data_IF_778502351256
#
_entry.id   IF_778502351256
#
_cell.length_a   1.000
_cell.length_b   1.000
_cell.length_c   1.000
_cell.angle_alpha   90.00
_cell.angle_beta   90.00
_cell.angle_gamma   90.00
#
_symmetry.space_group_name_H-M   'P 1'
#
loop_
_entity.id
_entity.type
_entity.pdbx_description
1 polymer ?
#
# COMPACT_ATOMS: atom_id res chain seq x y z
N UNK A 1 -13.21 -7.20 10.00
CA UNK A 1 -11.69 -7.16 10.48
C UNK A 1 -10.87 -5.75 10.64
N UNK A 2 -10.90 -5.28 11.60
CA UNK A 2 -9.82 -4.36 11.98
C UNK A 2 -8.81 -3.94 12.23
N UNK A 3 -7.59 -2.87 12.03
CA UNK A 3 -6.77 -2.72 12.86
C UNK A 3 -6.27 -1.50 13.33
N UNK A 4 -5.61 -1.18 13.88
CA UNK A 4 -5.09 0.74 14.59
C UNK A 4 -4.08 1.21 13.57
N UNK A 5 -3.85 2.31 13.16
CA UNK A 5 -2.91 2.72 12.76
C UNK A 5 -2.73 4.04 13.65
N UNK A 6 -1.55 4.02 15.14
CA UNK A 6 -2.36 4.95 15.97
C UNK A 6 -3.53 5.14 16.54
N UNK A 7 -3.91 5.83 16.40
CA UNK A 7 -5.66 6.33 16.85
C UNK A 7 -6.65 6.11 16.03
N UNK A 8 -5.97 6.05 15.08
CA UNK A 8 -6.79 5.31 13.71
C UNK A 8 -7.41 4.13 13.15
N UNK A 9 -8.88 3.77 13.15
CA UNK A 9 -9.56 2.54 12.93
C UNK A 9 -9.46 2.49 11.37
N UNK A 10 -8.81 1.61 10.72
CA UNK A 10 -9.19 0.58 9.17
C UNK A 10 -9.43 -0.68 9.27
N UNK A 11 -9.85 -0.82 8.18
CA UNK A 11 -10.49 -1.88 7.93
C UNK A 11 -9.13 -2.82 6.84
N UNK A 12 -9.08 -4.00 7.39
CA UNK A 12 -7.92 -4.46 6.53
C UNK A 12 -7.63 -4.62 5.45
N UNK A 13 -8.59 -4.39 4.73
CA UNK A 13 -8.76 -4.44 2.61
C UNK A 13 -8.41 -2.83 2.57
N UNK A 14 -8.03 -2.22 2.11
CA UNK A 14 -7.67 -1.12 1.80
C UNK A 14 -7.56 -0.72 0.20
N UNK A 15 -7.37 0.37 -0.62
CA UNK A 15 -7.35 0.36 -1.68
C UNK A 15 -5.76 1.15 -2.16
N UNK A 16 -5.18 0.37 -3.04
CA UNK A 16 -3.88 1.08 -3.84
C UNK A 16 -4.25 2.08 -4.99
N UNK A 17 -3.93 3.18 -5.30
CA UNK A 17 -3.99 3.78 -6.01
C UNK A 17 -2.67 4.02 -7.05
N UNK A 18 -2.11 3.49 -6.83
CA UNK A 18 -0.50 3.06 -7.37
C UNK A 18 -0.98 3.05 -9.57
N UNK A 19 -1.87 2.03 -9.32
CA UNK A 19 -2.61 1.72 -11.03
C UNK A 19 -3.33 2.72 -11.34
N UNK A 20 -4.12 3.76 -10.37
CA UNK A 20 -5.16 4.40 -10.67
C UNK A 20 -5.25 5.60 -12.29
N UNK A 21 -3.52 6.23 -12.20
CA UNK A 21 -3.27 7.03 -13.24
C UNK A 21 -3.44 6.71 -14.51
N UNK A 22 -2.98 5.05 -14.73
CA UNK A 22 -2.88 4.66 -16.25
C UNK A 22 -3.38 3.31 -15.84
N UNK A 23 -2.87 2.54 -17.32
CA UNK A 23 -3.09 1.33 -17.57
C UNK A 23 -1.99 0.72 -17.67
N UNK A 24 -2.09 -0.65 -17.67
CA UNK A 24 -0.80 -1.45 -17.26
C UNK A 24 0.68 -1.43 -16.47
N UNK A 25 1.86 -1.39 -17.07
CA UNK A 25 3.07 -1.05 -16.23
C UNK A 25 2.91 -0.21 -15.36
N UNK A 26 3.15 -0.08 -14.27
CA UNK A 26 2.94 0.93 -13.00
C UNK A 26 4.44 2.18 -13.58
N UNK A 27 4.09 3.31 -13.55
CA UNK A 27 5.36 4.07 -14.39
C UNK A 27 5.65 4.12 -15.93
N UNK A 28 4.81 3.46 -16.35
CA UNK A 28 5.08 3.34 -17.92
C UNK A 28 5.20 4.89 -18.68
N UNK A 29 5.76 5.36 -18.83
CA UNK A 29 5.56 6.87 -19.29
C UNK A 29 4.91 6.77 -20.75
N UNK A 30 5.05 5.62 -21.28
CA UNK A 30 4.37 5.50 -22.81
C UNK A 30 2.63 4.61 -22.58
N UNK A 31 2.47 4.60 -20.88
CA UNK A 31 0.72 3.84 -20.73
C UNK A 31 0.29 4.85 -20.91
N UNK A 32 -1.02 4.32 -21.64
CA UNK A 32 -2.12 5.14 -22.05
C UNK A 32 -2.67 5.66 -20.20
N UNK A 33 -3.55 6.73 -19.90
CA UNK A 33 -3.79 7.41 -18.86
C UNK A 33 -5.33 6.30 -18.98
N UNK A 34 -5.64 5.97 -17.70
CA UNK A 34 -7.08 5.22 -17.50
C UNK A 34 -7.81 6.79 -17.54
N UNK A 35 -9.49 6.08 -17.73
CA UNK A 35 -10.45 7.08 -18.08
C UNK A 35 -10.52 7.83 -17.00
N UNK A 36 -10.67 9.22 -16.91
CA UNK A 36 -11.03 9.67 -15.68
C UNK A 36 -12.29 9.60 -14.82
N UNK A 37 -13.36 9.07 -15.54
CA UNK A 37 -14.64 8.73 -15.04
C UNK A 37 -14.77 7.21 -14.25
N UNK A 38 -13.88 6.93 -14.74
CA UNK A 38 -13.90 5.60 -14.38
C UNK A 38 -12.79 5.19 -13.01
N UNK A 39 -11.86 5.83 -13.07
CA UNK A 39 -11.12 6.19 -11.87
C UNK A 39 -11.87 6.72 -10.54
N UNK A 40 -12.72 7.62 -10.51
CA UNK A 40 -13.75 8.18 -9.59
C UNK A 40 -14.45 7.12 -9.46
N UNK A 41 -15.12 6.43 -10.12
CA UNK A 41 -15.80 5.38 -10.07
C UNK A 41 -15.50 4.30 -9.06
N UNK A 42 -14.19 3.49 -9.41
CA UNK A 42 -13.72 2.89 -8.74
C UNK A 42 -13.27 2.99 -7.30
N UNK A 43 -13.08 4.55 -6.85
CA UNK A 43 -12.67 5.36 -5.83
C UNK A 43 -14.13 4.88 -5.01
N UNK A 44 -15.37 5.51 -5.26
CA UNK A 44 -16.53 5.98 -5.04
C UNK A 44 -17.08 4.60 -4.38
N UNK A 45 -16.77 3.63 -5.23
CA UNK A 45 -17.19 2.37 -5.16
C UNK A 45 -16.30 1.66 -3.86
N UNK A 46 -15.15 2.19 -3.99
CA UNK A 46 -14.27 1.15 -2.90
C UNK A 46 -14.81 1.36 -1.57
N UNK A 47 -15.24 3.21 -1.53
CA UNK A 47 -16.08 3.53 -0.04
C UNK A 47 -17.26 2.84 0.07
N UNK A 48 -18.33 2.89 -0.76
CA UNK A 48 -19.29 2.08 -0.86
C UNK A 48 -19.00 0.38 -0.31
N UNK A 49 -18.29 0.26 -0.89
CA UNK A 49 -17.73 -1.61 -0.09
C UNK A 49 -17.00 -1.80 1.13
N UNK A 50 -16.85 -0.66 2.17
CA UNK A 50 -16.56 -0.47 3.41
C UNK A 50 -15.08 -0.12 3.73
N UNK A 51 -13.85 -0.12 2.10
CA UNK A 51 -12.79 0.14 2.37
C UNK A 51 -12.76 1.95 2.63
N UNK A 52 -11.85 1.90 3.72
CA UNK A 52 -11.90 2.98 4.80
C UNK A 52 -10.28 2.98 4.55
N UNK A 53 -9.53 2.75 4.17
CA UNK A 53 -8.13 3.65 4.13
C UNK A 53 -7.87 3.45 2.27
N UNK A 54 -6.77 4.38 1.74
CA UNK A 54 -6.53 4.66 0.82
C UNK A 54 -5.18 4.54 0.82
N UNK A 55 -4.04 3.86 -0.08
CA UNK A 55 -2.88 4.33 -0.18
C UNK A 55 -2.45 4.86 -1.32
N UNK A 56 -1.49 5.40 -1.79
CA UNK A 56 -1.36 6.85 -2.55
C UNK A 56 0.17 7.24 -2.37
N UNK A 57 0.63 8.09 -3.17
CA UNK A 57 1.78 9.26 -3.38
C UNK A 57 1.83 10.18 -4.57
N UNK A 58 2.50 11.24 -3.86
CA UNK A 58 2.17 12.11 -5.29
C UNK A 58 3.14 11.86 -6.36
N UNK A 59 4.00 11.01 -6.57
CA UNK A 59 4.56 10.68 -7.27
C UNK A 59 3.73 9.61 -8.10
N UNK A 60 2.82 8.96 -7.90
CA UNK A 60 1.65 8.06 -8.61
C UNK A 60 1.15 9.21 -9.26
N UNK A 61 1.44 9.47 -10.91
CA UNK A 61 0.88 9.91 -11.88
C UNK A 61 1.31 9.57 -13.21
N UNK A 62 0.39 9.96 -13.89
CA UNK A 62 0.71 9.41 -15.46
C UNK A 62 0.87 10.70 -15.93
N UNK A 63 0.67 10.72 -17.17
CA UNK A 63 0.90 12.23 -18.32
C UNK A 63 -0.11 12.98 -17.66
N UNK A 64 -1.43 12.96 -17.50
CA UNK A 64 -2.21 13.58 -17.69
C UNK A 64 -3.50 13.35 -16.33
N UNK A 65 -2.82 12.52 -14.97
CA UNK A 65 -3.55 12.18 -14.04
C UNK A 65 -2.76 11.75 -13.04
N UNK A 66 -2.83 12.60 -11.86
CA UNK A 66 -2.44 12.00 -10.27
C UNK A 66 -3.20 11.50 -10.04
N UNK A 67 -2.89 10.38 -8.71
CA UNK A 67 -3.52 9.64 -7.97
C UNK A 67 -4.37 10.74 -6.90
N UNK A 68 -3.42 11.45 -6.41
CA UNK A 68 -3.98 12.68 -5.50
C UNK A 68 -4.95 13.15 -5.62
N UNK A 69 -4.99 13.61 -7.24
CA UNK A 69 -5.97 14.69 -8.12
C UNK A 69 -7.45 13.67 -7.91
N UNK A 70 -7.05 12.65 -7.97
CA UNK A 70 -8.48 11.69 -9.05
C UNK A 70 -8.93 11.30 -7.30
N UNK A 71 -8.23 10.71 -6.39
CA UNK A 71 -8.59 10.65 -4.92
C UNK A 71 -9.46 11.71 -4.30
N UNK A 72 -8.91 12.80 -4.67
CA UNK A 72 -9.77 14.17 -3.73
C UNK A 72 -10.94 14.64 -4.77
N UNK A 73 -11.04 14.60 -6.42
CA UNK A 73 -12.05 14.98 -6.67
C UNK A 73 -13.06 13.80 -7.19
N UNK A 74 -12.45 12.38 -6.46
CA UNK A 74 -13.78 11.57 -6.35
C UNK A 74 -14.61 11.61 -4.73
N UNK A 75 -13.02 11.79 -3.45
CA UNK A 75 -13.71 11.32 -2.40
C UNK A 75 -13.94 12.64 -1.53
N UNK A 76 -13.98 14.09 -2.21
CA UNK A 76 -14.03 15.19 -1.09
C UNK A 76 -15.53 15.88 -1.36
N UNK A 77 -16.33 16.27 -0.38
CA UNK A 77 -15.84 15.73 0.95
C UNK A 77 -15.52 14.67 1.34
N UNK A 78 -14.22 14.50 2.37
CA UNK A 78 -13.64 13.36 2.59
C UNK A 78 -14.82 12.54 3.61
N UNK A 79 -15.07 10.87 3.68
CA UNK A 79 -15.47 10.95 4.64
C UNK A 79 -14.56 10.94 6.02
N UNK A 80 -15.47 10.98 7.44
CA UNK A 80 -14.56 10.88 8.62
C UNK A 80 -13.96 10.18 9.25
N UNK A 81 -14.14 8.79 8.26
CA UNK A 81 -13.49 7.73 8.86
C UNK A 81 -12.27 6.78 8.19
N UNK A 82 -12.15 7.94 6.62
CA UNK A 82 -11.63 7.74 5.76
C UNK A 82 -10.02 8.16 5.90
N UNK A 83 -9.22 6.88 6.25
CA UNK A 83 -7.74 7.60 6.35
C UNK A 83 -7.06 7.06 5.07
N UNK A 84 -5.74 8.44 4.46
CA UNK A 84 -5.15 8.58 3.41
C UNK A 84 -3.92 8.26 3.64
N UNK A 85 -3.40 7.10 3.66
CA UNK A 85 -1.95 6.84 3.62
C UNK A 85 -1.21 7.02 2.65
N UNK A 86 0.20 8.30 2.62
CA UNK A 86 1.06 8.51 1.54
C UNK A 86 2.50 8.20 1.50
N UNK A 87 3.15 9.01 0.91
CA UNK A 87 4.60 8.96 1.08
C UNK A 87 5.31 9.76 0.51
N UNK A 88 6.53 9.88 0.94
CA UNK A 88 7.58 10.82 0.57
C UNK A 88 8.97 10.50 0.13
N UNK A 89 10.02 11.08 0.07
CA UNK A 89 11.24 10.16 -0.33
C UNK A 89 11.61 10.54 -2.10
N UNK A 90 11.08 9.41 -2.74
CA UNK A 90 10.79 9.37 -3.98
C UNK A 90 10.16 10.54 -4.13
N UNK A 91 10.47 11.12 -5.59
CA UNK A 91 10.38 11.91 -6.39
C UNK A 91 10.37 11.55 -7.94
N UNK A 92 9.33 12.30 -9.07
CA UNK A 92 9.72 12.51 -10.01
C UNK A 92 9.76 13.32 -11.15
N UNK A 93 10.07 13.74 -12.28
CA UNK A 93 10.35 14.82 -13.00
C UNK A 93 8.90 14.93 -13.55
N UNK A 94 8.44 15.84 -14.14
CA UNK A 94 6.86 16.01 -14.66
C UNK A 94 6.93 15.09 -16.04
N UNK A 95 7.75 15.01 -16.47
CA UNK A 95 8.35 14.24 -17.46
C UNK A 95 8.09 12.25 -17.33
N UNK A 96 8.28 12.12 -15.63
CA UNK A 96 7.98 10.85 -15.16
C UNK A 96 9.20 10.63 -15.24
N UNK A 97 10.45 11.17 -15.07
CA UNK A 97 11.98 10.37 -14.53
C UNK A 97 12.28 10.52 -13.33
N UNK A 98 12.98 9.03 -12.29
CA UNK A 98 12.74 9.21 -11.18
C UNK A 98 13.92 10.54 -10.81
N UNK A 99 14.04 11.24 -9.77
CA UNK A 99 14.59 11.74 -9.00
C UNK A 99 15.61 10.90 -8.14
N UNK A 100 17.12 11.41 -7.98
CA UNK A 100 17.41 11.24 -6.09
C UNK A 100 16.18 11.16 -5.46
N UNK A 101 16.46 10.35 -4.02
CA UNK A 101 15.92 10.55 -2.93
C UNK A 101 15.44 11.69 -2.03
N UNK A 102 14.71 12.62 -1.78
CA UNK A 102 14.98 13.94 -1.43
C UNK A 102 15.56 13.93 -0.40
N UNK A 103 16.64 15.03 -0.10
CA UNK A 103 17.01 15.00 0.98
C UNK A 103 15.89 15.62 2.38
N UNK A 104 16.56 15.31 3.32
CA UNK A 104 15.37 15.63 4.73
C UNK A 104 14.44 17.05 4.52
N UNK A 105 15.78 18.22 4.40
CA UNK A 105 14.89 19.70 4.06
C UNK A 105 14.17 19.69 2.89
N UNK A 106 14.08 18.64 1.94
CA UNK A 106 12.80 18.55 0.54
C UNK A 106 11.74 17.80 0.78
N UNK A 107 11.74 17.10 2.23
CA UNK A 107 10.32 16.39 2.62
C UNK A 107 9.59 17.46 2.83
N UNK A 108 9.73 18.72 3.39
CA UNK A 108 8.30 19.50 4.00
C UNK A 108 7.99 20.30 2.62
N UNK A 109 8.79 20.30 1.59
CA UNK A 109 7.58 20.58 0.07
C UNK A 109 6.96 19.28 -0.30
N UNK A 110 7.54 17.97 -0.08
CA UNK A 110 6.62 16.77 -0.77
C UNK A 110 5.50 16.82 0.03
N UNK A 111 5.58 16.78 1.31
CA UNK A 111 4.57 16.59 2.39
C UNK A 111 3.68 17.74 1.89
N UNK A 112 3.89 19.01 1.68
CA UNK A 112 3.04 19.92 1.31
C UNK A 112 2.28 19.97 0.18
N UNK A 113 3.34 19.01 -0.88
CA UNK A 113 2.82 18.84 -2.71
C UNK A 113 1.55 18.06 -2.33
N UNK A 114 1.61 16.64 -1.32
CA UNK A 114 0.49 15.70 -1.51
C UNK A 114 -0.69 16.52 -0.43
N UNK A 115 -0.70 17.54 0.30
CA UNK A 115 -1.46 18.38 1.40
C UNK A 115 -2.43 19.38 0.34
N UNK A 116 -1.68 20.04 -1.05
CA UNK A 116 -2.39 20.21 -1.94
C UNK A 116 -3.05 19.63 -3.19
N UNK A 117 -2.50 18.37 -3.11
CA UNK A 117 -3.29 17.77 -4.47
C UNK A 117 -4.26 17.03 -3.83
N UNK A 118 -4.62 16.42 -2.36
CA UNK A 118 -5.58 15.81 -1.79
C UNK A 118 -6.87 17.19 -1.39
N UNK A 119 -6.04 18.34 -0.79
CA UNK A 119 -6.91 19.11 -0.66
C UNK A 119 -7.60 18.94 0.66
N UNK A 120 -6.12 18.98 1.77
CA UNK A 120 -6.20 18.87 2.83
C UNK A 120 -5.38 19.92 3.94
N UNK A 121 -5.77 19.48 4.84
CA UNK A 121 -4.77 20.33 5.84
C UNK A 121 -3.89 19.80 6.86
N UNK A 122 -3.71 17.97 6.92
CA UNK A 122 -3.43 17.51 7.48
C UNK A 122 -3.19 16.35 7.05
N UNK A 123 -2.15 15.37 6.77
CA UNK A 123 -2.02 13.89 6.44
C UNK A 123 -2.28 12.99 6.96
N UNK A 124 -3.36 11.93 7.40
CA UNK A 124 -3.32 11.05 7.96
C UNK A 124 -2.10 10.27 8.66
N UNK A 125 -1.44 9.59 7.76
CA UNK A 125 -0.30 8.67 7.49
C UNK A 125 0.76 8.88 6.57
N UNK A 126 2.10 9.53 6.95
CA UNK A 126 3.26 9.19 6.04
C UNK A 126 4.13 8.49 6.15
N UNK A 127 4.41 7.77 5.05
CA UNK A 127 5.47 6.96 5.11
C UNK A 127 6.57 7.23 4.13
N UNK A 128 7.38 7.21 5.01
CA UNK A 128 9.38 8.01 5.08
C UNK A 128 9.68 6.31 4.02
N UNK A 129 9.63 6.45 2.25
CA UNK A 129 10.22 5.34 1.30
C UNK A 129 11.58 5.54 1.22
N UNK A 130 12.25 4.59 1.79
CA UNK A 130 13.57 4.62 1.78
C UNK A 130 14.16 4.08 0.41
N UNK A 131 15.18 4.64 -0.33
CA UNK A 131 15.40 4.04 -1.36
C UNK A 131 17.50 4.15 -1.36
N UNK A 132 18.11 3.04 -0.86
CA UNK A 132 19.37 3.05 -1.13
C UNK A 132 20.30 4.28 0.63
N UNK A 133 19.42 4.17 1.21
CA UNK A 133 19.87 4.93 2.65
C UNK A 133 20.13 3.84 3.61
N UNK A 134 20.93 3.81 4.35
CA UNK A 134 21.69 3.06 5.70
C UNK A 134 21.44 3.62 6.78
N UNK A 135 21.09 4.79 6.58
CA UNK A 135 20.78 5.33 7.87
C UNK A 135 19.38 6.45 7.67
N UNK A 136 18.81 6.43 8.12
CA UNK A 136 17.29 7.70 7.59
C UNK A 136 17.01 8.75 8.65
N UNK A 137 17.99 8.13 9.54
CA UNK A 137 17.74 9.22 10.80
C UNK A 137 17.39 10.31 10.49
N UNK A 138 18.52 11.28 9.86
CA UNK A 138 17.73 12.93 9.42
C UNK A 138 16.33 12.62 8.64
N UNK A 139 16.39 12.03 8.19
CA UNK A 139 14.92 12.04 7.16
C UNK A 139 14.05 11.79 7.96
N UNK A 140 13.93 10.95 8.99
CA UNK A 140 12.86 10.60 9.83
C UNK A 140 12.53 11.79 10.66
N UNK A 141 14.01 12.64 11.43
CA UNK A 141 13.51 13.17 12.79
C UNK A 141 12.98 14.79 11.45
N UNK A 142 12.91 14.75 10.14
CA UNK A 142 12.72 16.09 9.62
C UNK A 142 10.78 15.77 9.54
N UNK A 143 10.76 14.27 9.65
CA UNK A 143 9.47 14.31 9.69
C UNK A 143 8.38 14.13 10.82
N UNK A 144 8.99 13.91 11.93
CA UNK A 144 8.83 14.19 13.33
C UNK A 144 8.75 15.37 13.54
N UNK A 145 9.40 16.48 13.08
CA UNK A 145 8.97 17.60 13.17
C UNK A 145 7.68 18.51 12.43
N UNK A 146 7.57 17.87 11.16
CA UNK A 146 6.37 17.89 10.67
C UNK A 146 4.86 17.08 10.70
N UNK A 147 4.99 16.60 12.31
CA UNK A 147 4.19 15.69 12.66
C UNK A 147 4.25 16.83 14.16
N UNK A 148 5.21 17.42 14.26
CA UNK A 148 4.85 18.36 16.20
C UNK A 148 4.05 19.39 15.13
N UNK A 149 4.61 19.75 13.45
CA UNK A 149 3.99 20.92 13.35
C UNK A 149 2.52 20.62 13.08
N UNK A 150 1.92 19.65 13.03
CA UNK A 150 0.46 19.30 12.75
C UNK A 150 0.01 18.68 11.39
N UNK A 151 1.21 18.87 10.32
CA UNK A 151 0.88 18.66 8.99
C UNK A 151 0.42 17.56 8.76
N UNK A 152 1.40 16.39 10.09
CA UNK A 152 1.27 14.89 9.72
C UNK A 152 0.44 14.42 10.89
N UNK A 153 -0.30 13.25 10.75
CA UNK A 153 -0.79 12.98 12.29
C UNK A 153 0.35 11.77 12.70
N UNK A 154 0.10 10.89 11.66
CA UNK A 154 1.67 9.70 12.02
C UNK A 154 2.04 9.30 10.77
N UNK A 155 3.20 8.59 11.38
CA UNK A 155 4.33 8.36 10.63
C UNK A 155 4.35 6.95 10.51
N UNK A 156 4.87 6.46 9.50
CA UNK A 156 5.89 4.86 8.87
C UNK A 156 6.46 5.27 7.92
N UNK A 157 7.15 3.45 7.46
CA UNK A 157 7.81 3.57 6.90
C UNK A 157 8.09 2.37 5.60
N UNK A 158 8.62 2.94 4.11
CA UNK A 158 8.35 1.84 3.16
C UNK A 158 9.54 1.41 3.03
N UNK A 159 9.90 0.16 2.33
CA UNK A 159 10.89 -0.41 1.45
C UNK A 159 12.10 -0.28 2.26
N UNK A 160 11.73 -0.87 3.51
CA UNK A 160 13.10 -0.61 4.52
C UNK A 160 13.56 -2.34 4.73
N UNK A 161 14.43 -1.80 5.77
CA UNK A 161 14.95 -3.19 6.43
C UNK A 161 14.78 -2.99 8.21
N UNK A 162 15.20 -4.10 9.02
CA UNK A 162 14.75 -3.96 10.36
C UNK A 162 15.49 -3.41 10.98
N UNK A 163 16.64 -2.89 10.87
CA UNK A 163 17.72 -1.84 11.45
C UNK A 163 17.13 -0.55 11.64
N UNK A 164 16.33 -0.04 10.14
CA UNK A 164 15.84 0.79 9.79
C UNK A 164 14.57 1.52 10.66
N UNK A 165 13.78 -0.01 11.33
CA UNK A 165 12.95 0.56 12.07
C UNK A 165 13.20 0.83 13.36
N UNK A 166 14.45 0.10 13.90
CA UNK A 166 15.13 0.18 14.71
C UNK A 166 15.45 1.54 15.24
N UNK A 167 16.17 2.29 13.80
CA UNK A 167 16.59 3.73 13.89
C UNK A 167 15.52 4.74 14.12
N UNK A 168 14.02 4.44 13.22
CA UNK A 168 13.51 5.18 13.25
C UNK A 168 12.04 5.24 14.71
N UNK A 169 12.27 4.47 15.04
CA UNK A 169 11.36 4.06 16.71
C UNK A 169 12.53 4.94 17.80
N UNK A 170 13.17 4.97 17.50
CA UNK A 170 14.16 5.85 18.40
C UNK A 170 13.94 7.28 18.26
N UNK A 171 13.12 7.80 17.23
CA UNK A 171 13.08 9.21 16.75
C UNK A 171 11.52 9.09 17.53
N UNK A 172 10.79 8.54 16.64
CA UNK A 172 9.54 9.05 17.03
C UNK A 172 8.58 8.07 17.01
N UNK A 173 7.29 7.48 17.05
CA UNK A 173 6.27 6.06 16.90
C UNK A 173 6.08 6.04 15.67
N UNK A 174 6.45 4.56 15.16
CA UNK A 174 5.67 3.80 13.63
C UNK A 174 4.48 3.39 14.04
N UNK A 175 3.80 3.62 13.00
CA UNK A 175 2.20 2.75 13.05
C UNK A 175 2.12 2.27 11.74
N UNK A 176 3.10 2.09 10.73
CA UNK A 176 3.07 0.67 9.82
C UNK A 176 4.56 0.85 8.73
N UNK A 177 4.36 -0.26 8.66
CA UNK A 177 5.54 -0.81 7.71
C UNK A 177 5.17 -1.29 6.26
N UNK A 178 5.59 -1.02 5.21
CA UNK A 178 5.24 -1.30 3.93
C UNK A 178 6.15 -1.86 3.23
N UNK A 179 6.44 -2.98 2.77
CA UNK A 179 7.21 -3.38 1.94
C UNK A 179 6.70 -4.11 1.01
N UNK A 180 7.27 -4.94 0.09
CA UNK A 180 7.37 -6.25 -0.90
C UNK A 180 7.43 -7.47 -0.29
N UNK A 181 6.11 -8.01 -0.56
CA UNK A 181 5.26 -9.47 -0.16
C UNK A 181 4.45 -9.71 0.17
N UNK A 182 4.43 -11.30 -0.61
CA UNK A 182 3.42 -11.92 -1.10
C UNK A 182 3.40 -13.73 -1.26
N UNK A 183 2.33 -14.17 -1.23
CA UNK A 183 2.45 -15.67 -2.17
C UNK A 183 3.55 -15.59 -3.25
N UNK A 184 4.64 -16.33 -2.39
CA UNK A 184 5.68 -16.77 -3.39
C UNK A 184 6.56 -15.33 -3.86
N UNK A 185 6.54 -14.45 -2.99
CA UNK A 185 7.34 -13.52 -3.00
C UNK A 185 7.73 -13.20 -2.01
N UNK A 186 8.95 -12.80 -1.72
CA UNK A 186 9.75 -11.96 -0.80
C UNK A 186 9.72 -13.13 0.51
N UNK A 187 10.39 -14.51 0.60
CA UNK A 187 10.22 -15.27 1.76
C UNK A 187 11.04 -14.82 2.94
N UNK A 188 11.95 -14.32 2.28
CA UNK A 188 12.79 -13.53 3.61
C UNK A 188 12.24 -12.17 4.75
N UNK A 189 10.90 -12.11 4.09
CA UNK A 189 10.19 -10.66 4.76
C UNK A 189 9.38 -11.82 6.14
N UNK A 190 9.42 -12.78 6.11
CA UNK A 190 8.25 -13.85 7.28
C UNK A 190 8.82 -13.50 8.70
N UNK A 191 9.51 -13.37 8.53
CA UNK A 191 10.39 -12.67 10.14
C UNK A 191 10.28 -11.87 10.31
N UNK A 192 10.18 -10.74 9.24
CA UNK A 192 10.25 -8.82 9.77
C UNK A 192 8.47 -8.88 10.17
N UNK A 193 7.43 -9.54 8.88
CA UNK A 193 6.01 -9.47 9.19
C UNK A 193 5.95 -9.72 10.76
N UNK A 194 6.66 -11.13 11.20
CA UNK A 194 6.52 -11.25 12.83
C UNK A 194 6.69 -10.12 13.67
N UNK A 195 8.05 -9.59 13.86
CA UNK A 195 8.80 -8.40 14.36
C UNK A 195 7.47 -7.30 14.19
N UNK A 196 6.61 -6.73 13.30
CA UNK A 196 5.93 -5.72 13.16
C UNK A 196 4.84 -5.79 14.10
N UNK A 197 4.32 -7.28 14.06
CA UNK A 197 3.16 -8.14 14.99
C UNK A 197 3.21 -7.73 16.48
N UNK A 198 4.91 -8.13 16.86
CA UNK A 198 5.46 -8.23 18.10
C UNK A 198 4.92 -6.79 18.68
N UNK A 199 5.78 -5.97 17.66
CA UNK A 199 5.27 -4.47 18.36
C UNK A 199 4.56 -3.43 18.14
N UNK A 200 3.13 -4.34 17.36
CA UNK A 200 1.96 -3.80 17.27
C UNK A 200 2.47 -2.70 16.51
N UNK A 201 3.00 -2.42 15.02
CA UNK A 201 2.94 -2.02 13.77
C UNK A 201 2.42 -2.64 12.83
N UNK A 202 1.29 -2.11 11.77
CA UNK A 202 0.80 -2.57 10.43
C UNK A 202 2.17 -3.01 9.87
N UNK A 203 2.07 -4.30 9.16
CA UNK A 203 2.74 -4.34 8.38
C UNK A 203 1.49 -4.31 7.12
N UNK A 204 1.76 -3.72 5.63
CA UNK A 204 1.15 -3.43 4.67
C UNK A 204 2.01 -3.72 3.35
N UNK A 205 1.75 -4.87 2.71
CA UNK A 205 2.45 -5.64 1.65
C UNK A 205 1.55 -4.87 0.73
N UNK A 206 3.32 -4.26 -0.42
CA UNK A 206 3.18 -4.06 -1.35
C UNK A 206 3.32 -5.01 -2.34
N UNK A 207 2.60 -5.11 -3.78
CA UNK A 207 2.68 -6.43 -4.82
C UNK A 207 2.25 -7.35 -4.10
N UNK A 208 1.19 -7.52 -2.80
CA UNK A 208 0.81 -9.05 -2.47
C UNK A 208 -0.18 -9.83 -3.67
N UNK A 209 -0.14 -9.45 -5.15
CA UNK A 209 -0.66 -10.21 -5.95
C UNK A 209 0.10 -10.46 -7.16
N UNK A 210 0.92 -9.15 -7.10
CA UNK A 210 1.53 -9.81 -8.58
C UNK A 210 3.21 -8.84 -8.24
N UNK A 211 4.36 -9.55 -8.94
CA UNK A 211 5.22 -8.28 -8.81
C UNK A 211 4.96 -6.97 -9.80
N UNK A 212 6.04 -5.98 -9.70
CA UNK A 212 5.96 -4.42 -10.08
C UNK A 212 5.42 -4.18 -11.82
N UNK A 213 5.47 -5.55 -12.10
CA UNK A 213 5.35 -5.28 -14.06
C UNK A 213 4.04 -6.45 -14.29
N UNK A 214 3.17 -6.64 -13.68
CA UNK A 214 2.28 -7.23 -13.86
C UNK A 214 1.15 -6.74 -13.48
N UNK A 215 -0.24 -6.68 -13.84
CA UNK A 215 -1.60 -6.82 -13.43
C UNK A 215 -2.31 -8.55 -12.76
N UNK A 216 -2.72 -7.93 -11.62
CA UNK A 216 -3.24 -9.89 -10.84
C UNK A 216 -3.55 -10.68 -12.34
N UNK A 217 -2.93 -11.70 -11.98
CA UNK A 217 -3.47 -12.87 -13.14
C UNK A 217 -2.77 -13.60 -13.84
N UNK A 218 -1.59 -13.37 -13.53
CA UNK A 218 -0.34 -13.88 -14.51
C UNK A 218 0.71 -14.61 -14.04
N UNK A 219 0.72 -15.26 -13.19
CA UNK A 219 2.06 -16.05 -12.42
C UNK A 219 1.49 -17.75 -12.88
N UNK A 220 2.40 -18.41 -13.40
CA UNK A 220 2.33 -19.50 -14.29
C UNK A 220 2.41 -20.49 -13.52
N UNK A 221 2.49 -20.34 -12.40
CA UNK A 221 3.51 -20.96 -11.08
C UNK A 221 2.53 -21.59 -9.88
N UNK A 222 1.32 -21.45 -9.95
CA UNK A 222 0.35 -21.57 -9.18
C UNK A 222 -1.11 -22.54 -9.10
N UNK A 223 -0.42 -24.26 -9.45
CA UNK A 223 -1.43 -24.97 -9.72
C UNK A 223 -2.05 -25.21 -8.03
N UNK A 224 -1.45 -24.79 -6.64
CA UNK A 224 -2.19 -24.73 -5.36
C UNK A 224 -2.95 -24.02 -5.71
N UNK A 225 -2.64 -22.17 -5.87
CA UNK A 225 -3.49 -21.64 -5.68
C UNK A 225 -5.24 -21.54 -6.62
N UNK A 226 -4.54 -22.16 -7.53
CA UNK A 226 -5.90 -22.24 -8.35
C UNK A 226 -6.55 -22.95 -8.72
N UNK A 227 -6.28 -24.53 -7.69
CA UNK A 227 -6.89 -25.31 -7.58
C UNK A 227 -7.85 -24.88 -6.09
N UNK A 228 -7.10 -24.50 -5.27
CA UNK A 228 -7.78 -23.97 -3.45
C UNK A 228 -8.97 -22.71 -4.37
N UNK A 229 -8.57 -21.92 -5.22
CA UNK A 229 -9.66 -21.28 -5.95
C UNK A 229 -10.85 -21.40 -6.48
N UNK A 230 -10.47 -23.06 -7.18
CA UNK A 230 -11.52 -23.41 -7.91
C UNK A 230 -12.42 -24.12 -6.56
N UNK A 231 -11.58 -24.82 -5.85
CA UNK A 231 -12.49 -25.41 -4.72
C UNK A 231 -13.31 -24.00 -3.66
N UNK A 232 -12.89 -23.16 -3.66
CA UNK A 232 -13.49 -22.06 -2.65
C UNK A 232 -14.47 -21.27 -3.42
N UNK A 233 -14.78 -21.45 -5.08
CA UNK A 233 -15.21 -20.69 -6.05
C UNK A 233 -14.98 -19.11 -5.76
N UNK A 234 -13.53 -19.29 -5.82
CA UNK A 234 -13.23 -17.52 -5.17
C UNK A 234 -11.96 -17.81 -6.72
N UNK A 235 -11.02 -16.66 -6.54
CA UNK A 235 -10.17 -16.16 -7.63
C UNK A 235 -9.28 -16.53 -7.32
N UNK A 236 -8.20 -16.71 -7.97
CA UNK A 236 -6.80 -16.70 -7.30
C UNK A 236 -6.20 -15.54 -6.83
N UNK A 237 -6.21 -14.20 -6.96
CA UNK A 237 -6.32 -13.64 -6.30
C UNK A 237 -6.80 -12.80 -4.90
N UNK A 238 -7.99 -13.08 -4.59
CA UNK A 238 -8.77 -13.85 -3.40
C UNK A 238 -8.09 -14.48 -2.50
N UNK A 239 -7.17 -15.97 -3.45
CA UNK A 239 -6.63 -16.67 -2.06
C UNK A 239 -5.53 -16.68 -1.86
N UNK A 240 -4.82 -15.64 -2.81
CA UNK A 240 -3.19 -14.78 -2.62
C UNK A 240 -3.43 -13.74 -1.57
N UNK A 241 -4.56 -12.74 -1.46
CA UNK A 241 -5.27 -11.91 -0.37
C UNK A 241 -5.24 -12.47 0.60
N UNK A 242 -6.18 -13.60 1.09
CA UNK A 242 -6.40 -14.07 2.01
C UNK A 242 -5.49 -15.19 3.09
N UNK A 243 -4.51 -15.47 1.96
CA UNK A 243 -3.34 -16.02 2.67
C UNK A 243 -2.13 -15.20 3.32
N UNK A 244 -2.24 -13.55 2.00
CA UNK A 244 -1.26 -12.67 2.79
C UNK A 244 -2.32 -12.16 4.42
N UNK A 245 -3.64 -12.01 4.36
CA UNK A 245 -4.28 -11.60 5.50
C UNK A 245 -3.99 -12.60 6.54
N UNK A 246 -3.83 -13.92 6.75
CA UNK A 246 -3.77 -15.40 7.85
C UNK A 246 -2.46 -15.09 8.26
N UNK A 247 -1.50 -14.26 7.69
CA UNK A 247 -0.16 -14.15 7.93
C UNK A 247 0.15 -13.19 9.49
N UNK A 248 -1.03 -12.71 9.96
CA UNK A 248 -1.54 -12.17 11.11
C UNK A 248 -2.68 -11.01 11.39
N UNK A 249 -3.24 -10.38 12.72
CA UNK A 249 -4.08 -9.66 12.58
C UNK A 249 -3.53 -8.47 12.25
N UNK A 250 -2.11 -8.08 12.20
CA UNK A 250 -1.83 -6.85 11.95
C UNK A 250 -1.25 -6.59 10.56
N UNK A 251 -1.49 -7.59 9.53
CA UNK A 251 -1.51 -7.45 8.10
C UNK A 251 -2.55 -6.44 7.07
N UNK A 252 -2.31 -5.48 6.40
CA UNK A 252 -3.49 -5.04 6.24
C UNK A 252 -3.33 -5.31 4.29
N UNK A 253 -3.66 -5.34 3.98
CA UNK A 253 -3.78 -5.59 1.83
C UNK A 253 -4.31 -3.98 1.12
N UNK A 254 -3.60 -3.93 0.37
CA UNK A 254 -3.66 -2.63 -0.20
C UNK A 254 -3.64 -2.92 -2.00
N UNK A 255 -4.81 -4.13 -2.08
CA UNK A 255 -4.73 -4.05 -4.13
C UNK A 255 -5.68 -3.00 -4.34
N UNK A 256 -4.90 -2.59 -5.68
CA UNK A 256 -5.11 -1.85 -6.46
C UNK A 256 -5.56 -2.21 -7.68
N UNK A 257 -6.98 -1.60 -8.43
CA UNK A 257 -7.37 -2.03 -9.71
C UNK A 257 -8.06 -0.97 -10.14
N UNK A 258 -8.44 -1.04 -11.49
CA UNK A 258 -9.18 0.35 -12.42
C UNK A 258 -10.47 -0.85 -12.97
N UNK A 259 -10.32 -1.96 -12.49
CA UNK A 259 -11.99 -2.52 -12.54
C UNK A 259 -12.97 -2.95 -11.42
N UNK A 260 -14.05 -2.67 -11.04
CA UNK A 260 -15.07 -2.54 -10.51
C UNK A 260 -15.34 -3.98 -10.05
N UNK A 261 -15.45 -5.06 -10.99
CA UNK A 261 -15.40 -6.45 -10.43
C UNK A 261 -14.27 -6.59 -9.54
N UNK A 262 -13.11 -6.52 -10.37
CA UNK A 262 -12.03 -6.63 -9.10
C UNK A 262 -11.74 -6.54 -8.18
N UNK A 263 -12.32 -5.12 -7.67
CA UNK A 263 -12.28 -4.16 -6.39
C UNK A 263 -13.28 -5.32 -5.24
N UNK A 264 -14.50 -5.48 -6.16
CA UNK A 264 -15.39 -6.66 -5.10
C UNK A 264 -14.74 -7.85 -4.90
N UNK A 265 -13.93 -8.16 -5.63
CA UNK A 265 -13.28 -9.68 -5.38
C UNK A 265 -12.31 -9.16 -4.63
N UNK A 266 -11.33 -8.09 -4.43
CA UNK A 266 -10.95 -7.92 -3.47
C UNK A 266 -10.89 -7.58 -2.47
N UNK A 267 -12.43 -6.73 -1.67
CA UNK A 267 -12.96 -6.33 -0.83
C UNK A 267 -13.23 -7.68 0.31
N UNK A 268 -14.25 -8.69 -1.07
CA UNK A 268 -14.98 -10.06 -0.88
C UNK A 268 -13.49 -11.11 -0.24
N UNK A 269 -12.44 -10.84 -0.59
CA UNK A 269 -11.04 -11.69 0.33
C UNK A 269 -11.08 -11.29 1.72
N UNK A 270 -11.46 -10.22 2.20
CA UNK A 270 -11.47 -10.19 3.55
C UNK A 270 -12.26 -11.20 4.28
N UNK A 271 -13.03 -12.14 3.66
CA UNK A 271 -14.38 -12.55 4.38
C UNK A 271 -14.20 -14.58 4.13
N UNK A 272 -13.08 -14.58 3.03
CA UNK A 272 -12.14 -15.91 2.89
C UNK A 272 -11.21 -16.32 4.37
N UNK A 273 -11.58 -17.20 4.90
CA UNK A 273 -11.41 -18.36 5.82
C UNK A 273 -10.42 -19.61 5.44
N UNK A 274 -9.17 -19.34 5.19
CA UNK A 274 -8.16 -20.83 4.92
C UNK A 274 -8.25 -21.50 5.41
N UNK A 275 -8.72 -22.82 5.20
CA UNK A 275 -8.36 -24.12 6.49
C UNK A 275 -6.62 -24.30 6.63
N UNK A 276 -6.61 -25.24 8.02
CA UNK A 276 -5.10 -25.25 8.02
C UNK A 276 -4.19 -25.89 7.07
N UNK A 277 -4.92 -27.27 6.55
CA UNK A 277 -4.83 -27.73 5.38
C UNK A 277 -3.85 -26.65 3.92
N UNK A 278 -5.33 -26.30 3.68
CA UNK A 278 -4.07 -24.98 2.95
C UNK A 278 -3.57 -23.87 2.93
N UNK A 279 -3.66 -23.80 3.85
CA UNK A 279 -2.45 -22.69 4.20
C UNK A 279 -1.17 -23.24 4.56
N UNK A 280 -1.01 -24.66 4.92
CA UNK A 280 0.12 -24.99 5.25
C UNK A 280 0.36 -25.72 3.50
N UNK A 281 -0.02 -25.90 2.41
CA UNK A 281 -0.14 -26.22 0.76
C UNK A 281 0.36 -24.61 0.37
N UNK A 282 -0.42 -23.50 0.66
CA UNK A 282 0.33 -22.68 0.44
C UNK A 282 1.70 -21.98 0.76
N UNK A 283 1.76 -22.38 2.12
CA UNK A 283 2.92 -21.48 3.15
C UNK A 283 4.29 -22.69 2.23
N UNK A 284 4.07 -24.21 2.04
CA UNK A 284 5.14 -24.66 0.86
C UNK A 284 5.44 -23.87 -0.35
N UNK A 285 4.57 -23.62 -0.93
CA UNK A 285 4.22 -22.87 -2.64
C UNK A 285 5.43 -21.39 -1.84
N UNK A 286 4.96 -20.80 -0.79
CA UNK A 286 5.54 -19.30 -0.63
C UNK A 286 7.37 -19.55 -0.51
N UNK A 287 7.37 -20.82 -0.05
CA UNK A 287 9.01 -20.94 0.58
C UNK A 287 9.79 -21.86 -0.99
N UNK A 288 8.64 -22.01 -1.65
CA UNK A 288 9.23 -23.01 -3.53
C UNK A 288 9.44 -21.71 -4.20
N UNK A 289 8.90 -20.62 -4.13
CA UNK A 289 8.72 -19.41 -5.18
C UNK A 289 9.94 -18.17 -5.30
N UNK A 290 11.02 -18.79 -4.64
CA UNK A 290 11.99 -18.25 -4.56
C UNK A 290 13.13 -18.30 -6.03
#
# INVERSE_FOLDING_TARGET
MTWRLGDLTVNRIGFGAMRLPQRGTAFDRRAEPRDRGQAIEVLRRAVELGVNHVDTAAFYFSATRSANELINSALSPYPEDLVIVTKVGPGRTPQGEWLPLATPRQLRGQVEENLRQLGRDHLDVVNLRVSGLDDLSAHFEQLAALQQDGLIRHLGLSNIRPHHLDQAQRIAPVVCVQNSYGLGHHPEQDDFVGVCGERGIAYVPFFALTGANQEAGTSADDDVVTEIAHARNASPAQIRLAWTLARGPHVLVIPGTGDPEHLRQNVEAGRLSLTTDELTRLDAAHLNGS
#
